data_IF_701857176257
#
_entry.id   IF_701857176257
#
_cell.length_a   1.000
_cell.length_b   1.000
_cell.length_c   1.000
_cell.angle_alpha   90.00
_cell.angle_beta   90.00
_cell.angle_gamma   90.00
#
_symmetry.space_group_name_H-M   'P 1'
#
loop_
_entity.id
_entity.type
_entity.pdbx_description
1 polymer ?
#
# COMPACT_ATOMS: atom_id res chain seq x y z
N UNK A 1 13.67 17.84 -30.59
CA UNK A 1 12.50 18.38 -29.89
C UNK A 1 11.86 17.45 -30.19
N UNK A 2 11.65 16.40 -29.24
CA UNK A 2 10.63 14.83 -28.96
C UNK A 2 9.03 15.59 -28.76
N UNK A 3 8.37 15.61 -29.34
CA UNK A 3 6.83 16.13 -29.13
C UNK A 3 6.37 15.21 -27.81
N UNK A 4 5.79 15.00 -27.00
CA UNK A 4 5.37 14.14 -25.83
C UNK A 4 3.43 14.24 -26.87
N UNK A 5 3.26 13.09 -27.11
CA UNK A 5 2.33 13.08 -27.37
C UNK A 5 1.22 12.98 -26.30
N UNK A 6 0.51 13.92 -25.85
CA UNK A 6 -0.62 14.05 -25.15
C UNK A 6 -1.83 12.75 -25.52
N UNK A 7 -1.94 11.77 -24.78
CA UNK A 7 -2.68 11.20 -24.70
C UNK A 7 -4.62 11.44 -25.52
N UNK A 8 -4.52 11.18 -26.75
CA UNK A 8 -5.78 11.92 -27.17
C UNK A 8 -6.93 11.28 -26.29
N UNK A 9 -7.28 11.74 -25.39
CA UNK A 9 -8.49 11.41 -24.55
C UNK A 9 -9.98 11.29 -25.37
N UNK A 10 -10.37 11.97 -26.49
CA UNK A 10 -11.13 12.44 -27.87
C UNK A 10 -12.06 10.71 -28.21
N UNK A 11 -10.65 9.88 -27.82
CA UNK A 11 -11.01 8.02 -28.01
C UNK A 11 -12.07 7.84 -27.14
N UNK A 12 -11.93 8.18 -25.57
CA UNK A 12 -12.84 7.51 -24.75
C UNK A 12 -14.32 8.28 -25.21
N UNK A 13 -14.61 9.24 -25.51
CA UNK A 13 -15.90 9.88 -26.03
C UNK A 13 -16.37 8.90 -27.17
N UNK A 14 -15.89 8.44 -27.70
CA UNK A 14 -16.56 7.50 -28.97
C UNK A 14 -16.82 6.52 -28.62
N UNK A 15 -17.38 5.46 -27.67
CA UNK A 15 -17.34 4.23 -27.06
C UNK A 15 -18.89 3.91 -26.18
N UNK A 16 -19.92 3.83 -26.35
CA UNK A 16 -21.06 3.52 -25.85
C UNK A 16 -20.65 2.81 -23.93
N UNK A 17 -20.84 3.26 -22.71
CA UNK A 17 -20.41 3.05 -21.87
C UNK A 17 -19.06 2.66 -21.54
N UNK A 18 -18.01 4.16 -21.83
CA UNK A 18 -16.71 4.11 -21.92
C UNK A 18 -16.19 4.85 -20.55
N UNK A 19 -16.78 4.56 -19.80
CA UNK A 19 -16.74 5.03 -17.98
C UNK A 19 -17.48 4.05 -16.90
N UNK A 20 -17.82 2.84 -17.09
CA UNK A 20 -18.40 2.21 -16.42
C UNK A 20 -17.30 1.59 -15.38
N UNK A 21 -16.63 0.98 -15.69
CA UNK A 21 -15.65 1.04 -14.54
C UNK A 21 -14.87 1.92 -13.95
N UNK A 22 -14.60 3.07 -14.61
CA UNK A 22 -14.46 4.47 -13.78
C UNK A 22 -15.58 4.61 -12.67
N UNK A 23 -17.09 4.73 -13.06
CA UNK A 23 -17.38 5.35 -12.10
C UNK A 23 -17.80 4.01 -11.28
N UNK A 24 -17.96 2.43 -11.33
CA UNK A 24 -17.58 1.49 -10.16
C UNK A 24 -16.76 1.52 -9.48
N UNK A 25 -15.40 2.02 -10.00
CA UNK A 25 -13.98 2.15 -9.06
C UNK A 25 -14.21 3.12 -7.77
N UNK A 26 -14.77 4.25 -8.91
CA UNK A 26 -14.77 5.24 -8.04
C UNK A 26 -15.78 5.36 -6.74
N UNK A 27 -17.20 4.20 -7.04
CA UNK A 27 -18.22 4.35 -6.14
C UNK A 27 -17.69 3.54 -5.15
N UNK A 28 -16.60 2.25 -5.35
CA UNK A 28 -16.18 1.36 -4.32
C UNK A 28 -15.38 2.11 -3.43
N UNK A 29 -14.82 2.76 -4.14
CA UNK A 29 -13.82 3.43 -3.32
C UNK A 29 -14.74 4.68 -2.16
N UNK A 30 -15.67 5.18 -2.50
CA UNK A 30 -16.63 5.98 -1.69
C UNK A 30 -17.44 5.23 -0.81
N UNK A 31 -17.79 4.24 -1.07
CA UNK A 31 -18.57 3.20 -0.07
C UNK A 31 -17.70 3.09 1.07
N UNK A 32 -16.40 2.76 0.56
CA UNK A 32 -15.40 2.13 1.25
C UNK A 32 -15.46 3.31 3.00
N UNK A 33 -14.74 4.13 2.19
CA UNK A 33 -15.06 5.50 3.36
C UNK A 33 -15.97 5.96 4.21
N UNK A 34 -17.39 5.74 3.56
CA UNK A 34 -18.31 5.72 4.43
C UNK A 34 -18.68 4.43 5.40
N UNK A 35 -17.91 3.35 4.96
CA UNK A 35 -17.93 2.16 5.71
C UNK A 35 -17.09 2.85 7.14
N UNK A 36 -16.00 2.95 6.79
CA UNK A 36 -14.95 3.12 7.60
C UNK A 36 -15.37 4.70 8.33
N UNK A 37 -15.70 5.33 7.75
CA UNK A 37 -16.53 6.62 8.87
C UNK A 37 -17.53 5.90 9.92
N UNK A 38 -18.10 5.04 9.17
CA UNK A 38 -18.92 4.33 10.56
C UNK A 38 -18.75 3.39 11.14
N UNK A 39 -17.33 2.94 11.04
CA UNK A 39 -16.58 2.33 12.45
C UNK A 39 -16.16 2.55 13.08
N UNK A 40 -15.89 4.13 12.84
CA UNK A 40 -14.69 4.91 13.51
C UNK A 40 -16.02 6.17 14.55
N UNK A 41 -17.52 6.03 14.29
CA UNK A 41 -18.50 6.44 15.63
C UNK A 41 -18.50 5.23 16.34
N UNK A 42 -18.53 5.65 17.81
CA UNK A 42 -19.13 4.83 18.71
C UNK A 42 -20.83 4.88 18.48
N UNK A 43 -21.01 3.92 18.84
CA UNK A 43 -22.14 3.27 19.41
C UNK A 43 -23.35 3.88 20.06
N UNK A 44 -22.55 5.01 20.84
CA UNK A 44 -23.38 5.45 22.69
C UNK A 44 -22.99 6.90 22.22
N UNK A 45 -23.03 7.73 21.37
CA UNK A 45 -23.16 9.61 21.50
C UNK A 45 -25.01 10.19 21.48
N UNK A 46 -25.36 9.39 22.03
CA UNK A 46 -27.04 10.54 21.86
C UNK A 46 -26.81 11.31 23.30
N UNK A 47 -25.73 12.92 22.16
CA UNK A 47 -26.41 13.97 24.11
C UNK A 47 -26.10 15.01 22.76
N UNK A 48 -26.63 16.10 22.25
CA UNK A 48 -26.92 17.24 22.68
C UNK A 48 -25.98 17.99 21.86
N UNK A 49 -25.75 18.72 21.13
CA UNK A 49 -24.98 19.84 21.07
C UNK A 49 -23.73 20.43 20.46
N UNK A 50 -23.37 19.69 19.40
CA UNK A 50 -22.44 20.55 18.34
C UNK A 50 -23.08 19.92 17.12
N UNK A 51 -23.63 21.26 16.53
CA UNK A 51 -23.20 20.80 14.74
C UNK A 51 -22.18 20.91 13.93
N UNK A 52 -21.64 19.66 14.14
CA UNK A 52 -20.64 18.96 13.54
C UNK A 52 -21.22 18.24 12.61
N UNK A 53 -21.37 19.01 11.29
CA UNK A 53 -22.53 18.34 10.20
C UNK A 53 -21.45 17.07 9.90
N UNK A 54 -22.06 16.07 9.07
CA UNK A 54 -21.09 15.06 8.79
C UNK A 54 -20.10 15.84 7.59
N UNK A 55 -19.34 15.53 7.74
CA UNK A 55 -18.07 15.88 6.44
C UNK A 55 -17.88 15.91 5.54
N UNK A 56 -18.92 16.32 4.35
CA UNK A 56 -18.96 15.78 2.99
C UNK A 56 -18.07 14.59 2.72
N UNK A 57 -18.07 13.60 2.25
CA UNK A 57 -17.22 12.96 1.21
C UNK A 57 -16.35 13.91 0.17
N UNK A 58 -15.24 14.56 0.35
CA UNK A 58 -14.48 15.15 -1.02
C UNK A 58 -13.92 14.13 -1.77
N UNK A 59 -14.39 14.73 -2.97
CA UNK A 59 -13.86 14.46 -4.31
C UNK A 59 -12.58 13.54 -4.14
N UNK A 60 -11.25 14.49 -3.54
CA UNK A 60 -10.19 14.28 -3.60
C UNK A 60 -10.03 13.13 -2.53
N UNK A 61 -10.75 12.99 -1.43
CA UNK A 61 -10.57 11.90 -0.51
C UNK A 61 -11.08 10.48 -1.49
N UNK A 62 -12.00 10.37 -2.14
CA UNK A 62 -12.64 9.41 -3.12
C UNK A 62 -11.85 8.70 -4.18
N UNK A 63 -10.91 10.13 -4.63
CA UNK A 63 -9.94 9.33 -5.77
C UNK A 63 -8.52 8.95 -5.38
N UNK A 64 -7.86 9.60 -4.14
CA UNK A 64 -7.18 8.93 -3.29
C UNK A 64 -7.29 7.86 -2.99
N UNK A 65 -8.36 7.37 -2.45
CA UNK A 65 -8.93 5.82 -1.88
C UNK A 65 -8.92 5.28 -3.04
N UNK A 66 -9.32 5.30 -4.19
CA UNK A 66 -9.67 4.38 -5.64
C UNK A 66 -7.99 4.24 -5.67
N UNK A 67 -7.24 5.21 -6.03
CA UNK A 67 -5.92 4.92 -6.27
C UNK A 67 -5.10 4.01 -5.41
N UNK A 68 -5.34 4.14 -4.25
CA UNK A 68 -4.55 2.94 -3.02
C UNK A 68 -5.70 1.48 -3.22
N UNK A 69 -6.69 1.47 -3.67
CA UNK A 69 -6.97 0.25 -3.63
C UNK A 69 -7.08 -0.45 -4.81
N UNK A 70 -6.66 0.44 -6.23
CA UNK A 70 -6.18 0.16 -7.11
C UNK A 70 -4.60 -0.56 -6.70
N UNK A 71 -3.92 -0.58 -6.11
CA UNK A 71 -2.67 -1.16 -5.79
C UNK A 71 -2.89 -2.07 -5.23
N UNK A 72 -4.10 -2.66 -4.25
CA UNK A 72 -4.19 -3.77 -4.04
C UNK A 72 -4.88 -4.96 -4.74
N UNK A 73 -5.79 -4.60 -5.93
CA UNK A 73 -6.42 -5.47 -6.31
C UNK A 73 -5.86 -6.72 -7.27
N UNK A 74 -6.59 -8.00 -7.57
CA UNK A 74 -6.48 -8.94 -8.07
C UNK A 74 -6.08 -8.71 -10.08
N UNK A 75 -5.63 -8.02 -10.22
CA UNK A 75 -5.22 -7.52 -11.68
C UNK A 75 -5.70 -8.60 -12.85
N UNK A 76 -5.49 -10.11 -12.74
CA UNK A 76 -5.67 -10.97 -13.19
C UNK A 76 -7.46 -11.18 -13.59
N UNK A 77 -8.38 -10.86 -12.25
CA UNK A 77 -9.41 -11.24 -12.59
C UNK A 77 -10.43 -9.93 -12.29
N UNK A 78 -9.61 -8.64 -12.24
CA UNK A 78 -10.36 -7.58 -11.98
C UNK A 78 -9.37 -6.22 -13.64
N UNK A 79 -10.82 -5.52 -14.40
CA UNK A 79 -10.10 -4.98 -15.38
C UNK A 79 -9.80 -3.47 -14.55
N UNK A 80 -8.93 -2.99 -15.06
CA UNK A 80 -8.43 -1.49 -15.23
C UNK A 80 -9.23 -0.29 -15.10
N UNK A 81 -9.71 0.40 -14.53
CA UNK A 81 -10.47 1.64 -15.30
C UNK A 81 -10.33 2.10 -16.53
N UNK A 82 -10.69 2.84 -17.26
CA UNK A 82 -10.77 3.18 -18.60
C UNK A 82 -9.66 4.25 -19.01
N UNK A 83 -9.58 5.18 -17.49
CA UNK A 83 -8.57 6.18 -17.86
C UNK A 83 -7.36 5.70 -17.05
N UNK A 84 -6.87 4.59 -16.88
CA UNK A 84 -5.70 4.36 -15.99
C UNK A 84 -5.27 2.82 -17.20
N UNK A 85 -6.22 2.45 -17.99
CA UNK A 85 -5.59 1.43 -19.02
C UNK A 85 -4.73 1.82 -19.56
N UNK A 86 -3.80 2.81 -20.03
CA UNK A 86 -2.66 3.13 -20.84
C UNK A 86 -0.99 3.10 -19.77
N UNK A 87 -1.60 2.62 -18.16
CA UNK A 87 -0.89 2.75 -17.38
C UNK A 87 -0.50 1.76 -16.29
N UNK A 88 -1.43 0.25 -17.05
CA UNK A 88 -1.31 -0.97 -16.09
C UNK A 88 -0.34 -1.21 -15.95
N UNK A 89 0.75 -1.36 -16.77
CA UNK A 89 2.09 -2.44 -16.48
C UNK A 89 2.36 -1.08 -15.52
N UNK A 90 2.54 0.18 -14.93
CA UNK A 90 3.36 1.04 -14.02
C UNK A 90 2.95 0.56 -12.98
N UNK A 91 1.70 0.81 -12.76
CA UNK A 91 0.87 0.06 -11.81
C UNK A 91 1.16 -1.10 -11.08
N UNK A 92 1.02 -2.23 -12.06
CA UNK A 92 1.52 -3.45 -12.20
C UNK A 92 2.95 -3.69 -11.15
N UNK A 93 3.99 -3.05 -11.74
CA UNK A 93 5.46 -2.68 -11.62
C UNK A 93 5.17 -2.44 -9.93
N UNK A 94 4.74 -1.12 -9.84
CA UNK A 94 4.47 -0.21 -8.37
C UNK A 94 3.96 -1.31 -7.62
N UNK A 95 2.77 -2.31 -7.45
CA UNK A 95 2.31 -3.56 -6.90
C UNK A 95 3.73 -4.22 -6.51
N UNK A 96 4.13 -4.96 -7.45
CA UNK A 96 4.93 -5.82 -7.48
C UNK A 96 6.11 -5.21 -6.50
N UNK A 97 6.87 -3.98 -6.13
CA UNK A 97 7.80 -3.32 -6.07
C UNK A 97 7.37 -2.89 -4.15
N UNK A 98 5.80 -2.66 -4.27
CA UNK A 98 5.39 -2.79 -2.82
C UNK A 98 5.29 -3.88 -1.89
N UNK A 99 4.89 -5.51 -3.31
CA UNK A 99 4.90 -6.55 -1.99
C UNK A 99 6.08 -6.73 -1.71
N UNK A 100 7.24 -6.61 -2.76
CA UNK A 100 9.18 -6.86 -2.33
C UNK A 100 9.05 -6.20 -0.94
N UNK A 101 8.48 -5.00 -0.85
CA UNK A 101 9.35 -4.10 0.22
C UNK A 101 8.12 -5.13 1.24
N UNK A 102 6.95 -4.80 0.94
CA UNK A 102 6.68 -5.83 2.33
C UNK A 102 7.05 -6.89 2.49
N UNK A 103 7.21 -7.82 2.22
CA UNK A 103 8.39 -9.18 2.69
C UNK A 103 9.54 -8.44 3.43
N UNK A 104 10.42 -8.03 2.71
CA UNK A 104 11.54 -7.44 3.19
C UNK A 104 11.35 -6.42 4.35
N UNK A 105 10.64 -5.75 4.62
CA UNK A 105 10.22 -4.81 5.53
C UNK A 105 9.60 -5.53 7.29
N UNK A 106 8.76 -7.04 6.34
CA UNK A 106 8.47 -7.93 7.33
C UNK A 106 9.80 -8.87 7.75
N UNK A 107 10.74 -9.46 7.34
CA UNK A 107 11.82 -10.01 7.64
C UNK A 107 12.95 -9.05 8.19
N UNK A 108 12.88 -8.01 7.99
CA UNK A 108 13.37 -7.04 8.98
C UNK A 108 13.44 -6.95 10.09
N UNK A 109 12.09 -6.68 10.50
CA UNK A 109 11.33 -6.62 11.42
C UNK A 109 11.14 -7.41 12.57
N UNK A 110 11.48 -8.98 12.26
CA UNK A 110 10.98 -10.35 12.73
C UNK A 110 12.73 -10.20 12.93
N UNK A 111 13.53 -10.21 12.08
CA UNK A 111 15.21 -10.67 11.95
C UNK A 111 15.84 -9.41 13.47
N UNK A 112 15.40 -8.09 13.52
CA UNK A 112 15.53 -7.13 14.35
C UNK A 112 14.90 -7.67 15.88
N UNK A 113 13.43 -8.04 15.74
CA UNK A 113 13.12 -8.74 16.93
C UNK A 113 13.76 -9.86 17.71
N UNK A 114 14.34 -10.90 16.69
CA UNK A 114 14.96 -12.22 17.11
C UNK A 114 16.00 -11.92 17.64
N UNK A 115 17.20 -11.16 16.63
CA UNK A 115 18.37 -10.81 17.23
C UNK A 115 18.44 -9.69 18.47
N UNK A 116 17.45 -8.81 19.08
CA UNK A 116 17.92 -8.07 19.89
C UNK A 116 18.81 -6.61 19.60
N UNK A 117 18.36 -5.74 20.16
CA UNK A 117 19.80 -4.56 20.58
C UNK A 117 20.91 -4.51 19.86
N UNK A 118 21.19 -5.50 19.90
CA UNK A 118 23.08 -5.38 19.99
C UNK A 118 23.42 -5.72 18.22
N UNK A 119 22.27 -6.02 17.36
CA UNK A 119 22.34 -6.03 15.69
C UNK A 119 21.87 -5.06 15.06
N UNK A 120 20.94 -3.57 15.89
CA UNK A 120 20.11 -2.69 15.12
C UNK A 120 20.51 -1.44 15.02
N UNK A 121 22.21 -1.81 15.44
CA UNK A 121 23.00 -0.48 15.33
C UNK A 121 23.95 -0.70 14.75
N UNK A 122 23.82 -1.99 14.22
CA UNK A 122 25.25 -2.38 13.58
C UNK A 122 25.54 -1.98 12.15
N UNK A 123 26.29 -1.01 11.35
CA UNK A 123 26.00 -0.91 10.03
C UNK A 123 26.21 -1.93 9.02
N UNK A 124 25.31 -1.48 7.73
CA UNK A 124 25.36 -2.29 6.53
C UNK A 124 24.73 -3.90 6.75
N UNK A 125 24.16 -4.11 8.31
CA UNK A 125 23.72 -5.35 8.70
C UNK A 125 22.06 -5.35 8.04
N UNK A 126 21.26 -4.49 7.48
CA UNK A 126 20.00 -4.05 7.27
C UNK A 126 20.16 -4.49 5.74
N UNK A 127 21.11 -4.13 5.49
CA UNK A 127 21.72 -4.01 3.69
C UNK A 127 21.92 -5.18 2.96
N UNK A 128 22.79 -6.53 3.82
CA UNK A 128 22.73 -7.84 3.77
C UNK A 128 21.35 -8.47 3.84
N UNK A 129 20.86 -8.03 4.48
CA UNK A 129 19.48 -8.98 4.90
C UNK A 129 18.36 -8.94 3.65
N UNK A 130 18.23 -7.18 3.09
CA UNK A 130 17.77 -7.08 1.92
C UNK A 130 18.13 -7.47 0.54
N UNK A 131 19.53 -7.60 0.99
CA UNK A 131 20.02 -8.25 -0.35
C UNK A 131 19.62 -9.82 -0.41
N UNK A 132 19.55 -10.66 0.78
CA UNK A 132 19.39 -12.26 0.88
C UNK A 132 17.52 -11.73 0.33
N UNK A 133 16.70 -11.13 0.92
CA UNK A 133 15.36 -11.01 0.27
C UNK A 133 15.34 -10.80 -0.44
N UNK A 134 16.04 -9.67 -1.36
CA UNK A 134 15.36 -9.49 -2.64
C UNK A 134 16.18 -10.59 -3.72
N UNK A 135 16.98 -11.38 -3.45
CA UNK A 135 18.18 -12.41 -4.52
C UNK A 135 17.15 -13.34 -4.12
N UNK A 136 16.26 -13.83 -3.44
CA UNK A 136 15.52 -15.06 -3.04
C UNK A 136 14.10 -14.77 -3.05
N UNK A 137 13.46 -13.55 -3.35
CA UNK A 137 12.21 -12.83 -4.11
C UNK A 137 12.31 -12.41 -5.39
N UNK A 138 13.46 -12.88 -6.31
CA UNK A 138 13.74 -13.12 -7.34
C UNK A 138 12.21 -13.26 -8.25
N UNK A 139 11.34 -12.79 -9.13
CA UNK A 139 10.39 -13.53 -9.56
C UNK A 139 9.13 -13.99 -9.26
N UNK A 140 9.18 -13.06 -8.11
CA UNK A 140 7.74 -13.54 -7.15
C UNK A 140 6.22 -13.39 -8.01
N UNK A 141 6.44 -12.36 -9.11
CA UNK A 141 5.77 -12.42 -9.92
C UNK A 141 5.03 -13.42 -10.91
N UNK A 142 6.04 -14.29 -11.00
CA UNK A 142 5.98 -15.35 -11.66
C UNK A 142 4.98 -16.71 -10.73
N UNK A 143 3.70 -17.31 -11.99
CA UNK A 143 3.32 -18.30 -11.35
C UNK A 143 4.00 -19.64 -10.97
N UNK A 144 4.88 -19.70 -11.50
CA UNK A 144 5.61 -21.08 -10.23
C UNK A 144 6.67 -20.73 -9.32
N UNK A 145 6.26 -19.33 -8.79
CA UNK A 145 7.02 -19.26 -7.92
C UNK A 145 6.81 -19.52 -6.83
N UNK A 146 7.37 -20.45 -6.08
CA UNK A 146 7.50 -20.87 -4.30
C UNK A 146 7.65 -20.24 -3.13
N UNK A 147 6.92 -19.20 -3.20
CA UNK A 147 6.84 -18.12 -2.28
C UNK A 147 7.53 -18.13 -0.40
N UNK A 148 6.68 -19.81 -0.08
CA UNK A 148 7.17 -20.68 0.62
C UNK A 148 8.29 -21.23 1.27
N UNK A 149 8.77 -21.63 -0.08
CA UNK A 149 9.95 -22.05 -0.43
C UNK A 149 11.71 -21.19 -0.30
N UNK A 150 10.94 -20.55 -1.02
CA UNK A 150 11.86 -19.03 -0.92
C UNK A 150 11.67 -18.19 0.18
N UNK A 151 10.82 -18.06 1.05
CA UNK A 151 11.12 -17.90 2.56
C UNK A 151 11.75 -18.49 3.19
N UNK A 152 11.38 -19.96 3.35
CA UNK A 152 11.98 -20.90 4.39
C UNK A 152 13.59 -20.95 3.61
N UNK A 153 14.21 -20.93 2.77
CA UNK A 153 15.48 -20.60 1.92
C UNK A 153 16.29 -19.19 2.54
N UNK A 154 15.11 -18.08 3.06
CA UNK A 154 15.51 -16.84 3.43
C UNK A 154 15.58 -17.09 4.99
N UNK A 155 14.54 -17.86 5.99
CA UNK A 155 15.06 -18.20 6.81
C UNK A 155 16.44 -18.81 7.57
N UNK A 156 16.79 -19.71 6.54
CA UNK A 156 18.00 -20.03 6.77
C UNK A 156 19.55 -19.32 6.60
N UNK A 157 19.54 -18.36 5.52
CA UNK A 157 20.11 -17.22 4.83
C UNK A 157 20.12 -16.29 5.93
N UNK A 158 19.25 -15.79 6.45
CA UNK A 158 18.90 -14.73 7.23
C UNK A 158 19.76 -15.39 8.67
N UNK A 159 19.32 -16.44 9.21
CA UNK A 159 19.85 -16.98 10.44
C UNK A 159 21.47 -17.00 10.53
N UNK A 160 21.90 -17.74 9.83
CA UNK A 160 22.99 -17.67 9.29
C UNK A 160 23.94 -16.20 9.29
N UNK A 161 23.65 -15.23 8.82
CA UNK A 161 23.85 -13.91 8.71
C UNK A 161 23.76 -13.39 10.02
N UNK A 162 22.81 -13.48 11.00
CA UNK A 162 22.44 -13.10 12.06
C UNK A 162 24.00 -14.01 13.13
N UNK A 163 24.07 -14.94 12.63
CA UNK A 163 25.14 -15.44 13.76
C UNK A 163 25.97 -15.09 13.50
N UNK A 164 26.84 -15.03 11.99
CA UNK A 164 27.95 -14.29 11.51
C UNK A 164 27.98 -13.31 11.72
N UNK A 165 27.15 -12.15 11.90
CA UNK A 165 27.50 -10.75 12.68
C UNK A 165 27.41 -10.88 14.07
N UNK A 166 27.28 -11.68 14.97
CA UNK A 166 27.40 -11.49 16.14
C UNK A 166 28.80 -12.61 16.77
N UNK A 167 29.18 -12.96 15.71
CA UNK A 167 30.62 -13.43 16.06
C UNK A 167 31.30 -12.76 15.52
N UNK A 168 31.21 -11.83 14.59
CA UNK A 168 31.98 -10.93 14.22
C UNK A 168 32.14 -10.32 15.12
N UNK A 169 31.27 -9.05 15.93
CA UNK A 169 31.60 -8.75 17.08
C UNK A 169 31.62 -9.00 18.12
N UNK A 170 31.82 -10.21 18.59
CA UNK A 170 32.08 -10.85 19.62
C UNK A 170 30.83 -11.32 20.73
N UNK A 171 29.54 -11.32 19.79
CA UNK A 171 28.31 -11.47 20.90
C UNK A 171 28.61 -12.89 20.58
N UNK A 172 27.75 -13.77 21.97
CA UNK A 172 27.10 -15.05 21.96
C UNK A 172 26.15 -15.21 20.36
N UNK A 173 26.22 -16.67 19.52
CA UNK A 173 25.73 -16.53 18.60
C UNK A 173 24.10 -17.20 19.34
N UNK A 174 22.80 -17.20 18.84
CA UNK A 174 21.36 -17.35 18.77
C UNK A 174 21.92 -18.91 19.22
N UNK A 175 20.68 -19.14 19.83
CA UNK A 175 20.61 -20.90 20.74
C UNK A 175 19.48 -21.21 19.58
N UNK A 176 19.73 -22.69 19.33
CA UNK A 176 19.30 -23.57 18.05
C UNK A 176 17.49 -23.62 17.98
N UNK A 177 17.13 -23.00 19.88
CA UNK A 177 15.89 -22.89 20.07
C UNK A 177 15.24 -21.35 19.53
N UNK A 178 16.50 -20.65 19.66
CA UNK A 178 16.15 -19.27 19.06
C UNK A 178 16.22 -19.00 17.30
N UNK A 179 17.14 -19.74 16.45
CA UNK A 179 17.39 -20.09 15.16
C UNK A 179 15.94 -20.37 14.78
N UNK A 180 15.56 -21.33 15.51
CA UNK A 180 14.10 -22.22 14.92
C UNK A 180 12.90 -21.05 15.08
N UNK A 181 12.82 -20.26 15.96
CA UNK A 181 11.80 -19.75 16.00
C UNK A 181 12.00 -18.91 15.04
N UNK A 182 13.36 -18.19 15.06
CA UNK A 182 13.45 -17.16 13.49
C UNK A 182 13.20 -17.52 12.34
N UNK A 183 13.79 -19.02 11.45
CA UNK A 183 13.33 -19.42 10.81
C UNK A 183 11.86 -19.95 10.68
N UNK A 184 11.37 -19.97 11.39
CA UNK A 184 10.21 -20.76 11.80
C UNK A 184 8.82 -19.44 11.67
N UNK A 185 9.67 -17.94 11.88
CA UNK A 185 8.51 -16.60 11.62
C UNK A 185 8.75 -16.15 10.41
N UNK A 186 9.95 -16.07 9.74
CA UNK A 186 10.32 -16.04 8.68
C UNK A 186 9.61 -16.87 7.66
N UNK A 187 9.24 -18.04 7.91
CA UNK A 187 8.82 -19.62 6.86
C UNK A 187 7.14 -18.54 6.73
N UNK A 188 6.55 -18.05 7.91
CA UNK A 188 4.95 -17.59 8.24
C UNK A 188 4.72 -16.42 7.79
N UNK A 189 5.39 -15.78 7.23
CA UNK A 189 5.87 -14.19 6.72
C UNK A 189 4.37 -14.84 5.37
N UNK A 190 4.61 -16.06 4.43
CA UNK A 190 4.12 -16.41 3.32
C UNK A 190 2.33 -16.49 3.50
N UNK A 191 1.99 -16.70 5.03
CA UNK A 191 0.90 -16.36 5.40
C UNK A 191 0.07 -15.34 5.17
N UNK A 192 -1.13 -15.16 4.23
CA UNK A 192 -1.90 -14.10 4.14
C UNK A 192 -2.47 -13.17 5.41
N UNK A 193 -2.63 -14.25 6.53
CA UNK A 193 -3.26 -13.72 7.87
C UNK A 193 -1.94 -13.69 8.63
N UNK A 194 -1.03 -13.38 8.36
CA UNK A 194 0.46 -13.17 9.22
C UNK A 194 0.44 -11.46 9.71
N UNK A 195 -0.31 -11.58 11.68
CA UNK A 195 -0.17 -10.24 11.85
C UNK A 195 0.52 -9.31 11.54
N UNK A 196 2.53 -9.43 11.69
CA UNK A 196 3.30 -8.53 11.48
C UNK A 196 3.08 -8.26 9.80
N UNK A 197 2.70 -9.06 8.96
CA UNK A 197 2.60 -8.87 7.08
C UNK A 197 1.24 -7.42 7.39
N UNK A 198 0.12 -7.78 7.74
CA UNK A 198 -0.74 -6.75 8.48
C UNK A 198 -0.58 -5.81 8.76
N UNK A 199 0.38 -5.75 9.68
CA UNK A 199 0.79 -4.26 9.97
C UNK A 199 1.66 -3.64 9.37
N UNK A 200 2.88 -4.02 8.46
CA UNK A 200 3.56 -3.62 8.02
C UNK A 200 2.59 -2.97 6.63
N UNK A 201 1.98 -3.61 5.97
CA UNK A 201 1.46 -3.22 4.79
C UNK A 201 0.53 -2.61 5.45
N UNK A 202 -0.40 -2.06 6.50
CA UNK A 202 -1.29 -1.00 6.98
C UNK A 202 -0.68 0.46 7.03
N UNK A 203 0.98 -0.08 7.36
CA UNK A 203 1.60 1.11 7.57
C UNK A 203 2.14 2.00 6.35
N UNK A 204 2.40 0.72 5.30
CA UNK A 204 2.98 1.31 4.13
C UNK A 204 1.67 1.83 3.34
N UNK A 205 0.49 1.47 3.47
CA UNK A 205 -1.06 1.94 2.58
C UNK A 205 -0.88 3.28 3.36
N UNK A 206 -0.81 3.77 4.56
CA UNK A 206 -1.16 4.87 5.80
C UNK A 206 0.12 5.87 5.11
N UNK A 207 1.18 5.32 4.90
CA UNK A 207 2.43 6.32 4.04
C UNK A 207 2.06 6.62 2.82
N UNK A 208 1.40 5.81 1.50
CA UNK A 208 1.12 6.40 0.78
C UNK A 208 -0.01 7.19 0.53
N UNK A 209 -0.89 6.95 1.00
CA UNK A 209 -2.30 7.93 1.46
C UNK A 209 -1.63 9.12 1.80
N UNK A 210 -1.13 9.17 2.62
CA UNK A 210 -0.22 10.58 3.50
C UNK A 210 0.63 11.43 2.28
N UNK A 211 1.29 10.46 1.57
CA UNK A 211 2.13 11.37 0.41
C UNK A 211 1.25 11.59 -0.78
N UNK A 212 0.33 11.01 -1.04
CA UNK A 212 -0.47 11.95 -2.33
C UNK A 212 -1.32 13.07 -1.55
N UNK A 213 -1.69 12.81 -0.41
CA UNK A 213 -2.78 13.91 0.11
C UNK A 213 -1.71 15.12 0.29
N UNK A 214 0.06 14.46 0.62
CA UNK A 214 0.67 15.58 0.73
C UNK A 214 1.12 15.98 -0.54
N UNK A 215 0.96 16.33 -1.59
CA UNK A 215 1.37 16.30 -2.99
C UNK A 215 1.37 18.05 -3.28
N UNK A 216 0.53 18.71 -2.51
CA UNK A 216 0.67 19.93 -2.12
C UNK A 216 1.36 20.56 -1.65
N UNK A 217 2.06 19.78 -0.33
CA UNK A 217 2.23 20.23 0.75
C UNK A 217 4.19 20.23 0.92
N UNK A 218 5.16 21.38 1.25
CA UNK A 218 6.55 21.01 0.72
C UNK A 218 7.15 19.94 1.85
N UNK A 219 6.25 19.47 2.77
CA UNK A 219 6.98 18.31 4.26
C UNK A 219 6.47 17.20 3.40
N UNK A 220 7.46 16.23 3.22
CA UNK A 220 7.86 14.70 3.44
C UNK A 220 6.97 14.09 4.91
N UNK A 221 5.94 13.62 4.58
CA UNK A 221 5.37 12.82 5.81
C UNK A 221 6.32 11.90 6.56
N UNK A 222 6.22 12.05 7.86
CA UNK A 222 7.27 11.14 8.77
C UNK A 222 7.13 9.98 8.51
N UNK A 223 8.06 8.65 8.76
CA UNK A 223 7.53 7.52 8.09
C UNK A 223 7.39 6.79 9.41
N UNK A 224 5.83 6.01 9.76
CA UNK A 224 5.62 5.71 10.54
C UNK A 224 6.66 4.27 11.49
N UNK A 225 6.78 4.69 12.64
CA UNK A 225 7.87 3.57 13.38
C UNK A 225 7.57 2.05 12.30
N UNK A 226 8.83 1.91 12.32
CA UNK A 226 9.28 0.40 12.51
C UNK A 226 9.15 -0.30 10.74
N UNK A 227 9.13 0.99 9.95
CA UNK A 227 9.45 0.68 8.17
C UNK A 227 10.88 1.59 8.05
N UNK A 228 11.31 2.17 9.42
CA UNK A 228 12.93 2.79 9.12
C UNK A 228 13.93 1.76 8.05
N UNK A 229 14.33 0.34 8.22
CA UNK A 229 14.93 -0.08 7.72
C UNK A 229 14.65 0.13 6.21
N UNK A 230 13.14 0.11 5.42
CA UNK A 230 12.62 -0.07 4.11
C UNK A 230 12.34 1.44 3.68
N UNK A 231 12.43 2.56 4.52
CA UNK A 231 12.27 4.03 4.18
C UNK A 231 12.80 4.42 2.43
N UNK A 232 14.11 4.29 2.06
CA UNK A 232 14.43 4.61 1.00
C UNK A 232 13.53 4.43 0.04
N UNK A 233 13.34 2.82 0.10
CA UNK A 233 12.92 1.99 -0.83
C UNK A 233 11.38 2.43 -1.03
N UNK A 234 10.54 2.44 -0.19
CA UNK A 234 9.38 3.07 -0.14
C UNK A 234 9.28 4.39 -0.37
N UNK A 235 10.00 5.61 0.01
CA UNK A 235 9.92 6.68 -0.78
C UNK A 235 10.27 6.41 -2.24
N UNK A 236 11.20 5.83 -2.70
CA UNK A 236 11.12 5.52 -4.15
C UNK A 236 9.97 4.94 -4.90
N UNK A 237 9.51 4.31 -4.62
CA UNK A 237 7.70 3.13 -4.63
C UNK A 237 6.72 4.40 -4.85
N UNK A 238 6.67 5.77 -3.76
CA UNK A 238 5.77 6.43 -3.12
C UNK A 238 5.68 7.63 -4.49
N UNK A 239 7.07 8.42 -4.45
CA UNK A 239 7.52 9.22 -5.84
C UNK A 239 6.56 8.62 -6.51
N UNK A 240 7.39 7.52 -7.51
CA UNK A 240 6.84 6.46 -8.61
C UNK A 240 5.94 6.74 -9.18
N UNK A 241 4.70 6.18 -7.87
CA UNK A 241 2.82 6.13 -7.76
C UNK A 241 2.60 7.64 -7.57
N UNK A 242 2.92 8.65 -6.65
CA UNK A 242 2.25 10.25 -6.77
C UNK A 242 2.37 10.88 -8.17
N UNK A 243 3.51 10.73 -8.73
CA UNK A 243 3.51 11.41 -10.01
C UNK A 243 2.78 10.31 -11.15
N UNK A 244 2.65 9.12 -11.08
CA UNK A 244 2.04 8.71 -11.98
C UNK A 244 0.11 8.92 -12.06
N UNK A 245 -0.25 8.73 -10.20
CA UNK A 245 -1.38 9.51 -10.04
C UNK A 245 -2.20 10.84 -10.47
N UNK A 246 -0.86 11.75 -10.35
CA UNK A 246 -1.53 13.05 -10.49
C UNK A 246 -1.25 13.40 -11.80
N UNK A 247 -0.01 13.07 -12.62
CA UNK A 247 -0.26 12.87 -13.81
C UNK A 247 -1.89 12.70 -15.04
N UNK A 248 -2.39 11.13 -14.23
CA UNK A 248 -3.48 10.48 -14.25
C UNK A 248 -4.82 11.65 -14.37
N UNK A 249 -5.10 12.40 -13.01
CA UNK A 249 -5.79 12.91 -12.60
C UNK A 249 -5.97 14.00 -13.33
N UNK A 250 -4.56 14.73 -13.63
CA UNK A 250 -4.48 15.85 -14.55
C UNK A 250 -4.85 15.72 -15.94
N UNK A 251 -4.59 14.66 -16.58
CA UNK A 251 -5.44 14.25 -17.51
C UNK A 251 -6.52 14.15 -18.29
N UNK A 252 -7.14 13.39 -16.93
CA UNK A 252 -8.44 12.71 -16.91
C UNK A 252 -9.60 13.43 -15.69
N UNK A 253 -9.02 14.64 -15.68
CA UNK A 253 -9.91 15.02 -14.37
C UNK A 253 -11.39 15.75 -15.24
N UNK A 254 -12.09 15.82 -16.36
CA UNK A 254 -12.57 16.35 -16.71
C UNK A 254 -14.11 15.05 -16.80
N UNK A 255 -13.47 14.05 -16.78
CA UNK A 255 -14.22 12.66 -16.48
C UNK A 255 -14.18 12.32 -15.12
N UNK A 256 -13.57 12.62 -14.07
CA UNK A 256 -13.00 12.28 -12.71
C UNK A 256 -14.53 13.47 -11.97
N UNK A 257 -14.33 14.56 -12.50
CA UNK A 257 -15.00 15.50 -12.05
C UNK A 257 -16.84 15.08 -12.37
N UNK A 258 -16.68 14.83 -13.87
CA UNK A 258 -18.55 14.58 -13.83
C UNK A 258 -18.98 13.26 -13.32
N UNK A 259 -18.04 12.20 -13.15
CA UNK A 259 -18.29 11.26 -12.18
C UNK A 259 -18.68 11.44 -10.55
N UNK A 260 -17.48 11.47 -10.21
CA UNK A 260 -17.57 12.43 -8.95
C UNK A 260 -18.72 13.28 -8.48
N UNK A 261 -18.82 13.86 -9.20
CA UNK A 261 -20.10 15.12 -9.42
C UNK A 261 -21.79 14.24 -8.78
N UNK A 262 -21.32 13.32 -9.60
CA UNK A 262 -23.13 12.30 -9.48
C UNK A 262 -23.12 11.29 -8.34
N UNK A 263 -21.81 10.95 -7.93
CA UNK A 263 -21.31 9.73 -6.76
C UNK A 263 -22.04 10.90 -5.46
N UNK A 264 -21.22 11.91 -5.39
CA UNK A 264 -21.08 12.75 -3.88
C UNK A 264 -22.66 13.34 -3.48
N UNK A 265 -23.00 14.05 -5.04
CA UNK A 265 -25.10 14.47 -4.76
C UNK A 265 -25.17 13.19 -4.30
N UNK A 266 -25.15 11.89 -4.67
CA UNK A 266 -26.29 10.91 -4.48
C UNK A 266 -25.88 10.28 -3.32
N UNK A 267 -24.87 10.77 -2.35
CA UNK A 267 -24.26 10.29 -1.03
C UNK A 267 -25.29 11.10 -0.06
N UNK A 268 -25.04 12.51 -0.49
CA UNK A 268 -25.69 13.93 0.35
C UNK A 268 -27.27 13.24 0.50
N UNK A 269 -27.77 12.57 -0.90
CA UNK A 269 -29.14 12.85 -0.36
C UNK A 269 -29.71 11.52 0.20
N UNK A 270 -28.80 10.28 0.11
CA UNK A 270 -28.85 9.45 1.49
C UNK A 270 -28.80 9.61 2.59
N UNK A 271 -27.81 9.94 2.91
CA UNK A 271 -27.56 10.96 4.06
C UNK A 271 -28.92 12.06 4.95
N UNK A 272 -29.02 12.36 3.98
CA UNK A 272 -30.59 13.52 4.12
C UNK A 272 -31.06 12.59 4.72
N UNK A 273 -31.78 11.98 3.79
CA UNK A 273 -33.23 10.73 4.18
C UNK A 273 -33.02 9.79 4.99
N UNK A 274 -31.73 9.33 5.63
CA UNK A 274 -31.71 8.71 6.81
C UNK A 274 -32.41 9.37 7.98
N UNK A 275 -31.83 11.14 8.17
CA UNK A 275 -31.78 12.02 9.58
C UNK A 275 -33.23 11.87 9.44
N UNK A 276 -33.86 12.41 8.68
CA UNK A 276 -35.70 12.30 8.27
C UNK A 276 -36.35 11.08 9.33
N UNK A 277 -35.84 9.59 8.84
CA UNK A 277 -36.36 8.66 9.48
C UNK A 277 -35.97 8.13 10.91
N UNK A 278 -35.37 9.02 11.54
CA UNK A 278 -35.43 8.81 12.88
C UNK A 278 -35.59 9.51 13.73
#
# INVERSE_FOLDING_TARGET
MVRIRVPDCSLIEKWPNSLDLVTRWLQEAADDLVKLRCKMLPPHCSSDGATGGASALCSTAVQNQAYLNLLEWDHVNRPFPETVLMDQTRFQEIQLELEQCLLTGTVLLVTFSSAGLALADMPGFAEKIKTIVKVLLTGIHLPSFNLKESLATTGEKVCAEVNTCLSQHGFTPLSAERETVLKGQIQVVANSDNTTCKLIDSRIQMFLENYLASSYQKSLPAVPGGLGPIQKELEEIAVKYVRLVNYNKMVFSPYYDAVLGKILTKEEYQLAGKSEES
#
